data_IF_481516931945
#
_entry.id   IF_481516931945
#
_cell.length_a   1.000
_cell.length_b   1.000
_cell.length_c   1.000
_cell.angle_alpha   90.00
_cell.angle_beta   90.00
_cell.angle_gamma   90.00
#
_symmetry.space_group_name_H-M   'P 1'
#
loop_
_entity.id
_entity.type
_entity.pdbx_description
1 polymer ?
#
# COMPACT_ATOMS: atom_id res chain seq x y z
N UNK A 1 -12.67 38.01 25.10
CA UNK A 1 -11.64 36.85 25.64
C UNK A 1 -12.98 35.75 26.54
N UNK A 2 -12.97 34.52 25.59
CA UNK A 2 -13.84 33.86 26.68
C UNK A 2 -12.88 33.17 27.74
N UNK A 3 -12.88 32.95 28.99
CA UNK A 3 -12.38 32.44 30.20
C UNK A 3 -12.28 31.09 30.40
N UNK A 4 -11.43 30.67 29.57
CA UNK A 4 -11.27 29.07 29.85
C UNK A 4 -11.21 28.06 30.98
N UNK A 5 -10.74 28.78 32.13
CA UNK A 5 -11.09 28.21 33.39
C UNK A 5 -12.01 28.53 33.91
N UNK A 6 -13.32 29.46 33.96
CA UNK A 6 -14.80 29.25 33.86
C UNK A 6 -15.06 27.95 32.94
N UNK A 7 -14.86 27.49 31.70
CA UNK A 7 -15.29 26.84 31.07
C UNK A 7 -15.15 25.33 31.07
N UNK A 8 -13.99 25.10 31.97
CA UNK A 8 -13.32 23.89 32.13
C UNK A 8 -13.89 23.58 34.03
N UNK A 9 -14.74 24.98 34.88
CA UNK A 9 -14.91 25.10 35.81
C UNK A 9 -14.00 24.58 36.87
N UNK A 10 -12.50 25.16 36.81
CA UNK A 10 -11.61 25.55 37.69
C UNK A 10 -11.21 26.66 38.11
N UNK A 11 -10.32 26.43 39.22
CA UNK A 11 -9.74 27.88 39.60
C UNK A 11 -8.56 28.49 38.68
N UNK A 12 -8.29 29.42 38.23
CA UNK A 12 -7.07 30.27 37.69
C UNK A 12 -5.77 29.64 37.88
N UNK A 13 -5.75 29.66 39.21
CA UNK A 13 -4.32 29.07 39.54
C UNK A 13 -4.08 27.04 39.33
N UNK A 14 -4.95 26.78 38.84
CA UNK A 14 -4.91 24.89 38.24
C UNK A 14 -3.76 24.72 38.00
N UNK A 15 -2.84 23.48 38.83
CA UNK A 15 -2.08 22.64 37.86
C UNK A 15 -2.59 22.04 36.70
N UNK A 16 -1.95 20.93 35.94
CA UNK A 16 -1.76 20.27 34.86
C UNK A 16 -2.58 19.48 35.21
N UNK A 17 -2.57 18.91 36.04
CA UNK A 17 -3.32 17.75 36.83
C UNK A 17 -4.67 17.90 37.05
N UNK A 18 -5.14 19.15 37.59
CA UNK A 18 -6.20 19.28 37.55
C UNK A 18 -6.90 20.07 36.23
N UNK A 19 -6.28 20.49 35.54
CA UNK A 19 -6.87 21.01 34.25
C UNK A 19 -7.70 19.63 33.48
N UNK A 20 -6.76 18.45 33.37
CA UNK A 20 -6.77 17.49 32.79
C UNK A 20 -7.82 16.63 33.19
N UNK A 21 -8.03 16.63 34.87
CA UNK A 21 -9.00 15.68 35.23
C UNK A 21 -10.59 16.19 34.69
N UNK A 22 -10.64 17.53 35.22
CA UNK A 22 -11.81 18.71 35.08
C UNK A 22 -12.01 18.44 33.26
N UNK A 23 -11.37 18.54 32.67
CA UNK A 23 -11.37 18.16 30.98
C UNK A 23 -12.36 16.80 31.03
N UNK A 24 -11.61 15.84 31.62
CA UNK A 24 -11.63 14.26 31.34
C UNK A 24 -13.28 14.20 31.69
N UNK A 25 -13.91 15.06 33.32
CA UNK A 25 -14.78 15.03 33.70
C UNK A 25 -16.18 15.57 32.60
N UNK A 26 -15.92 16.74 32.16
CA UNK A 26 -16.53 17.68 31.55
C UNK A 26 -16.72 17.08 29.67
N UNK A 27 -15.68 16.41 29.97
CA UNK A 27 -15.67 16.03 28.36
C UNK A 27 -16.67 14.51 28.25
N UNK A 28 -16.63 13.59 29.17
CA UNK A 28 -17.66 12.86 29.45
C UNK A 28 -18.74 12.96 29.94
N UNK A 29 -19.19 13.77 30.30
CA UNK A 29 -20.98 14.54 30.82
C UNK A 29 -21.34 15.17 29.20
N UNK A 30 -20.72 15.82 28.57
CA UNK A 30 -21.34 16.58 26.86
C UNK A 30 -20.62 15.77 25.76
N UNK A 31 -20.12 14.44 25.79
CA UNK A 31 -20.11 13.41 25.14
C UNK A 31 -20.90 13.61 23.82
N UNK A 32 -20.97 13.41 22.34
CA UNK A 32 -21.94 13.58 21.49
C UNK A 32 -22.85 12.02 21.28
N UNK A 33 -22.05 10.73 21.91
CA UNK A 33 -22.25 9.92 21.84
C UNK A 33 -23.75 9.29 23.75
N UNK A 34 -23.31 10.18 24.42
CA UNK A 34 -24.05 10.18 25.48
C UNK A 34 -25.12 11.53 25.34
N UNK A 35 -24.76 12.07 24.42
CA UNK A 35 -25.52 12.95 24.30
C UNK A 35 -26.45 13.29 22.97
N UNK A 36 -27.19 11.90 22.04
CA UNK A 36 -27.27 12.08 20.99
C UNK A 36 -28.50 13.69 20.61
N UNK A 37 -28.25 14.16 19.55
CA UNK A 37 -29.33 14.90 18.92
C UNK A 37 -29.67 16.10 19.70
N UNK A 38 -28.35 16.67 21.03
CA UNK A 38 -28.47 18.01 21.91
C UNK A 38 -27.33 18.85 21.51
N UNK A 39 -27.76 19.63 20.24
CA UNK A 39 -27.00 21.32 20.09
C UNK A 39 -26.13 21.54 21.12
N UNK A 40 -26.59 21.98 22.50
CA UNK A 40 -26.57 23.02 23.29
C UNK A 40 -25.40 22.09 24.23
N UNK A 41 -25.36 20.57 23.62
CA UNK A 41 -24.09 20.14 24.57
C UNK A 41 -22.76 19.63 23.65
N UNK A 42 -23.16 19.75 22.15
CA UNK A 42 -22.60 19.56 21.05
C UNK A 42 -21.39 21.10 20.82
N UNK A 43 -21.85 22.02 21.35
CA UNK A 43 -21.60 23.23 21.42
C UNK A 43 -20.32 23.49 22.84
N UNK A 44 -21.36 22.97 23.84
CA UNK A 44 -20.50 22.90 25.52
C UNK A 44 -19.10 22.09 24.58
N UNK A 45 -19.37 20.82 24.46
CA UNK A 45 -18.11 19.71 24.18
C UNK A 45 -17.29 20.50 23.33
N UNK A 46 -17.56 21.64 22.40
CA UNK A 46 -16.69 22.18 21.42
C UNK A 46 -15.76 23.35 22.29
N UNK A 47 -16.07 23.97 22.95
CA UNK A 47 -15.52 25.06 23.77
C UNK A 47 -14.87 23.90 25.07
N UNK A 48 -15.20 23.08 25.86
CA UNK A 48 -14.57 22.19 26.66
C UNK A 48 -12.88 21.92 26.11
N UNK A 49 -13.12 21.29 24.64
CA UNK A 49 -12.15 20.98 23.60
C UNK A 49 -11.12 22.05 23.47
N UNK A 50 -11.78 23.39 23.40
CA UNK A 50 -10.83 24.44 22.86
C UNK A 50 -10.03 25.08 24.33
N UNK A 51 -10.48 24.93 24.90
CA UNK A 51 -10.33 25.46 26.52
C UNK A 51 -9.00 24.21 27.06
N UNK A 52 -9.52 23.03 26.92
CA UNK A 52 -8.36 22.37 26.94
C UNK A 52 -6.63 22.10 26.02
N UNK A 53 -7.00 22.65 24.86
CA UNK A 53 -6.46 22.45 24.26
C UNK A 53 -5.41 23.78 24.18
N UNK A 54 -5.69 24.62 24.66
CA UNK A 54 -4.58 25.85 25.15
C UNK A 54 -4.50 25.57 26.71
N UNK A 55 -5.43 25.11 27.37
CA UNK A 55 -4.42 25.31 29.22
C UNK A 55 -3.66 24.20 29.14
N UNK A 56 -3.31 22.91 28.39
CA UNK A 56 -2.85 21.73 28.52
C UNK A 56 -1.52 21.53 28.29
N UNK A 57 -1.49 22.79 27.20
CA UNK A 57 0.04 23.49 26.73
C UNK A 57 0.64 24.23 27.44
N UNK A 58 1.92 24.14 28.10
CA UNK A 58 2.11 24.57 29.01
C UNK A 58 2.91 26.62 28.16
N UNK A 59 2.89 26.04 26.56
CA UNK A 59 3.47 27.48 25.95
C UNK A 59 2.00 28.39 25.71
N UNK A 60 1.35 27.60 25.20
CA UNK A 60 -0.04 28.53 24.51
C UNK A 60 -0.79 28.55 26.16
N UNK A 61 -0.57 28.23 26.95
CA UNK A 61 -1.41 28.44 28.60
C UNK A 61 -0.37 30.25 28.99
N UNK A 62 0.68 30.32 29.25
CA UNK A 62 1.43 30.75 29.38
C UNK A 62 0.89 32.21 28.83
N UNK A 63 0.79 32.06 27.34
CA UNK A 63 0.37 33.07 26.48
C UNK A 63 -1.08 33.83 26.37
N UNK A 64 -2.00 32.62 26.71
CA UNK A 64 -3.09 33.07 27.56
C UNK A 64 -3.47 33.85 28.17
N UNK A 65 -2.69 33.14 29.45
CA UNK A 65 -2.55 34.20 30.62
C UNK A 65 -2.22 35.03 31.05
N UNK A 66 -0.75 35.23 29.96
CA UNK A 66 -0.51 36.69 30.10
C UNK A 66 -1.46 38.28 29.04
N UNK A 67 -2.26 37.18 28.05
CA UNK A 67 -2.91 37.98 27.72
C UNK A 67 -4.28 38.50 28.41
N UNK A 68 -4.55 36.93 29.56
CA UNK A 68 -5.96 37.10 29.79
C UNK A 68 -5.81 37.99 31.08
N UNK A 69 -4.83 38.18 31.88
CA UNK A 69 -4.40 39.04 33.06
C UNK A 69 -3.61 40.28 32.61
N UNK A 70 -3.47 40.77 31.76
CA UNK A 70 -3.16 42.09 30.96
C UNK A 70 -4.23 43.13 31.09
N UNK A 71 -5.74 42.34 30.78
CA UNK A 71 -6.50 43.35 30.65
C UNK A 71 -7.14 43.63 32.15
N UNK A 72 -6.60 42.85 33.44
CA UNK A 72 -7.42 43.71 34.57
C UNK A 72 -6.73 44.65 35.16
N UNK A 73 -5.53 45.15 34.49
CA UNK A 73 -3.96 46.21 35.05
C UNK A 73 -3.70 46.59 34.20
N UNK A 74 -4.98 47.64 33.50
CA UNK A 74 -4.77 48.89 32.65
C UNK A 74 -3.97 49.18 33.33
N UNK A 75 -3.26 50.58 32.57
CA UNK A 75 -2.48 51.50 33.15
C UNK A 75 -3.62 52.92 33.89
N UNK A 76 -3.26 53.23 34.85
CA UNK A 76 -4.36 54.57 35.67
C UNK A 76 -4.38 55.58 34.46
N UNK A 77 -5.06 56.32 34.68
CA UNK A 77 -5.68 57.53 34.00
C UNK A 77 -4.90 57.98 34.16
N UNK A 78 -4.12 58.51 35.17
CA UNK A 78 -3.56 59.80 35.42
C UNK A 78 -2.32 59.50 34.52
N UNK A 79 -1.34 57.85 34.33
CA UNK A 79 -0.35 57.62 33.27
C UNK A 79 -0.57 57.42 32.17
N UNK A 80 -1.62 57.68 31.62
CA UNK A 80 -2.21 57.94 30.57
C UNK A 80 -2.59 59.40 29.76
N UNK A 81 -3.39 60.31 31.14
CA UNK A 81 -2.80 61.49 30.70
C UNK A 81 -1.52 61.86 30.82
N UNK A 82 -0.80 61.43 31.55
CA UNK A 82 0.77 62.19 31.34
C UNK A 82 1.54 61.41 30.02
N UNK A 83 1.28 60.82 29.20
CA UNK A 83 1.75 60.22 28.33
C UNK A 83 0.71 60.69 27.13
N UNK A 84 0.06 61.41 27.08
CA UNK A 84 -0.88 62.05 26.80
C UNK A 84 -0.12 63.11 26.03
N UNK A 85 0.01 64.52 27.47
CA UNK A 85 0.77 65.50 27.72
C UNK A 85 2.06 65.47 26.88
N UNK A 86 3.37 64.57 27.25
CA UNK A 86 4.36 64.35 26.69
C UNK A 86 4.53 64.13 25.05
N UNK A 87 3.62 63.14 24.55
CA UNK A 87 2.88 63.19 22.73
C UNK A 87 3.02 64.66 22.70
N UNK A 88 2.22 65.47 23.12
CA UNK A 88 1.75 66.72 22.99
C UNK A 88 3.04 67.90 23.09
N UNK A 89 3.69 67.55 23.79
CA UNK A 89 4.50 68.44 23.79
C UNK A 89 5.53 68.10 22.78
N UNK A 90 5.97 66.67 22.29
CA UNK A 90 6.99 66.22 21.63
C UNK A 90 6.50 66.44 20.83
N UNK A 91 5.16 66.80 20.14
CA UNK A 91 4.43 66.97 18.65
C UNK A 91 4.50 68.31 18.56
N UNK A 92 4.05 69.37 19.56
CA UNK A 92 4.24 71.06 19.47
C UNK A 92 6.33 71.17 19.16
N UNK A 93 6.92 70.45 20.11
CA UNK A 93 8.37 70.86 19.60
C UNK A 93 8.57 70.17 17.88
N UNK A 94 7.96 69.08 17.60
CA UNK A 94 8.35 68.56 16.01
C UNK A 94 7.74 69.64 14.91
N UNK A 95 6.70 70.35 15.47
CA UNK A 95 6.35 71.03 14.42
C UNK A 95 6.75 72.52 14.63
N UNK A 96 7.52 72.89 15.75
CA UNK A 96 8.29 74.23 15.90
C UNK A 96 9.83 74.00 14.94
N UNK A 97 10.74 72.53 14.94
CA UNK A 97 11.13 72.96 13.41
C UNK A 97 10.97 73.03 12.12
N UNK A 98 10.19 74.51 12.11
CA UNK A 98 10.35 74.82 10.59
C UNK A 98 11.68 74.48 10.32
N UNK A 99 11.19 73.54 8.84
CA UNK A 99 12.10 72.63 8.16
C UNK A 99 12.20 74.18 7.22
N UNK A 100 13.43 74.96 7.20
CA UNK A 100 13.72 75.76 6.14
C UNK A 100 14.47 75.05 5.23
N UNK A 101 13.54 74.93 3.98
CA UNK A 101 14.12 74.44 2.67
C UNK A 101 15.24 75.23 2.36
N UNK A 102 16.56 75.40 2.38
CA UNK A 102 17.62 75.60 1.80
C UNK A 102 17.15 75.18 -0.16
N UNK A 103 18.33 75.76 -0.77
CA UNK A 103 18.23 75.81 -2.28
C UNK A 103 19.39 74.50 -2.57
N UNK A 104 19.81 73.75 -1.26
CA UNK A 104 20.57 72.86 -1.41
C UNK A 104 19.89 71.53 -0.83
N UNK A 105 18.87 71.70 -0.35
CA UNK A 105 18.01 70.49 0.28
C UNK A 105 17.38 70.21 -1.33
N UNK A 106 17.04 71.10 -2.03
CA UNK A 106 16.02 70.30 -3.64
C UNK A 106 17.31 70.14 -4.18
N UNK A 107 18.55 70.29 -4.55
CA UNK A 107 19.67 70.06 -4.95
C UNK A 107 19.32 68.53 -4.90
N UNK A 108 19.87 68.08 -3.60
CA UNK A 108 20.14 66.52 -2.71
C UNK A 108 19.38 65.91 -2.86
N UNK A 109 17.68 66.09 -2.89
CA UNK A 109 16.67 65.14 -2.95
C UNK A 109 16.58 65.50 -4.45
N UNK A 110 16.37 65.96 -5.36
CA UNK A 110 16.51 65.82 -7.06
C UNK A 110 17.86 64.61 -7.39
N UNK A 111 19.10 64.98 -6.61
CA UNK A 111 19.93 63.63 -7.00
C UNK A 111 20.00 62.37 -6.05
N UNK A 112 19.12 62.79 -5.16
CA UNK A 112 18.74 61.32 -4.36
C UNK A 112 17.54 60.48 -5.45
N UNK A 113 16.56 61.79 -5.76
CA UNK A 113 15.69 60.88 -6.64
C UNK A 113 16.06 60.11 -7.98
N UNK A 114 17.11 61.34 -9.08
CA UNK A 114 18.00 60.51 -9.97
C UNK A 114 18.57 59.29 -9.59
N UNK A 115 19.04 59.05 -8.65
CA UNK A 115 20.42 58.19 -7.63
C UNK A 115 18.95 56.95 -7.51
N UNK A 116 17.87 56.97 -7.27
CA UNK A 116 16.91 55.93 -6.88
C UNK A 116 15.91 55.56 -7.96
N UNK A 117 16.00 56.63 -9.02
CA UNK A 117 15.51 55.77 -10.91
C UNK A 117 16.64 54.97 -11.41
N UNK A 118 18.11 55.58 -11.29
CA UNK A 118 18.77 54.99 -11.78
C UNK A 118 19.00 53.52 -11.35
N UNK A 119 19.03 53.77 -10.37
CA UNK A 119 19.34 51.71 -9.27
C UNK A 119 17.75 51.03 -9.69
N UNK A 120 16.63 51.71 -9.50
CA UNK A 120 15.62 51.16 -10.12
C UNK A 120 15.73 50.30 -11.30
N UNK A 121 15.98 51.09 -12.35
CA UNK A 121 16.27 50.74 -13.89
C UNK A 121 17.28 49.95 -14.04
N UNK A 122 18.11 49.87 -13.26
CA UNK A 122 18.97 49.03 -13.30
C UNK A 122 18.73 47.61 -12.51
N UNK A 123 18.05 47.52 -11.13
CA UNK A 123 17.48 46.52 -10.68
C UNK A 123 16.15 45.76 -11.63
N UNK A 124 15.27 46.53 -12.55
CA UNK A 124 14.37 46.76 -12.87
C UNK A 124 14.88 45.66 -14.67
N UNK A 125 16.31 46.21 -15.40
CA UNK A 125 16.89 45.49 -16.31
C UNK A 125 17.45 43.97 -15.58
N UNK A 126 18.02 44.12 -14.74
CA UNK A 126 18.79 42.97 -14.43
C UNK A 126 17.31 41.82 -13.57
N UNK A 127 16.56 42.34 -13.54
CA UNK A 127 15.10 41.29 -12.91
C UNK A 127 14.71 40.51 -14.58
N UNK A 128 14.41 41.95 -15.98
CA UNK A 128 14.04 41.54 -17.05
C UNK A 128 14.91 40.49 -17.74
N UNK A 129 16.65 40.63 -18.00
CA UNK A 129 17.39 39.99 -17.98
C UNK A 129 17.30 38.14 -17.33
N UNK A 130 17.27 38.34 -16.50
CA UNK A 130 16.66 37.09 -15.57
C UNK A 130 15.85 36.48 -16.15
N UNK A 131 14.59 37.10 -16.06
CA UNK A 131 13.14 36.13 -16.57
C UNK A 131 13.70 35.91 -17.78
N UNK A 132 14.27 36.64 -19.11
CA UNK A 132 14.11 36.26 -20.25
C UNK A 132 15.60 34.88 -20.09
N UNK A 133 16.57 35.12 -19.76
CA UNK A 133 17.42 34.11 -19.43
C UNK A 133 16.93 32.66 -19.39
N UNK A 134 15.79 32.47 -18.32
CA UNK A 134 14.90 31.76 -17.36
C UNK A 134 14.32 31.25 -18.51
N UNK A 135 13.52 32.32 -19.49
CA UNK A 135 12.33 31.65 -20.28
C UNK A 135 13.09 30.18 -21.78
N UNK A 136 14.21 31.53 -21.78
CA UNK A 136 15.33 30.94 -22.87
C UNK A 136 15.33 29.31 -22.78
N UNK A 137 15.50 29.46 -21.01
CA UNK A 137 16.34 27.93 -20.83
C UNK A 137 14.95 27.31 -20.64
N UNK A 138 13.79 27.00 -19.92
CA UNK A 138 12.51 26.29 -19.95
C UNK A 138 12.13 26.04 -21.82
N UNK A 139 12.68 27.32 -22.22
CA UNK A 139 11.86 26.72 -23.59
C UNK A 139 13.29 25.34 -24.40
N UNK A 140 14.29 26.25 -24.31
CA UNK A 140 15.25 24.44 -24.60
C UNK A 140 15.06 23.80 -24.23
N UNK A 141 14.86 23.10 -22.61
CA UNK A 141 14.19 21.85 -21.98
C UNK A 141 12.80 21.45 -22.21
N UNK A 142 12.35 22.51 -23.22
CA UNK A 142 10.99 21.78 -23.20
C UNK A 142 11.47 21.05 -24.41
N UNK A 143 12.16 21.93 -25.24
CA UNK A 143 12.42 21.42 -27.07
C UNK A 143 13.19 20.04 -26.81
N UNK A 144 14.32 20.11 -25.93
CA UNK A 144 15.08 18.58 -25.64
C UNK A 144 13.95 17.79 -25.01
N UNK A 145 12.64 17.66 -24.29
CA UNK A 145 11.98 16.73 -23.33
C UNK A 145 11.15 16.09 -24.47
N UNK A 146 10.81 17.22 -25.54
CA UNK A 146 9.85 16.75 -26.64
C UNK A 146 10.13 15.97 -27.41
N UNK A 147 11.82 16.50 -28.08
CA UNK A 147 12.41 15.59 -28.54
C UNK A 147 12.51 13.98 -28.16
N UNK A 148 13.63 13.73 -26.99
CA UNK A 148 13.25 12.79 -26.20
C UNK A 148 11.86 12.09 -26.28
N UNK A 149 10.83 12.50 -25.80
CA UNK A 149 9.70 11.86 -25.80
C UNK A 149 9.35 11.14 -27.45
N UNK A 150 9.39 11.88 -28.56
CA UNK A 150 9.57 11.76 -29.59
C UNK A 150 10.16 10.32 -29.99
N UNK A 151 11.63 10.28 -28.91
CA UNK A 151 12.59 9.36 -29.71
C UNK A 151 12.11 8.41 -29.12
N UNK A 152 11.63 7.99 -28.05
CA UNK A 152 11.23 7.20 -26.90
C UNK A 152 9.85 6.22 -27.57
N UNK A 153 8.56 7.32 -28.28
CA UNK A 153 7.36 6.33 -28.84
C UNK A 153 8.25 6.10 -29.98
N UNK A 154 8.84 6.57 -30.95
CA UNK A 154 9.67 5.62 -31.99
C UNK A 154 10.26 4.26 -31.94
N UNK A 155 10.89 4.74 -30.66
CA UNK A 155 11.40 3.00 -30.33
C UNK A 155 10.58 2.09 -29.84
N UNK A 156 9.84 2.64 -29.23
CA UNK A 156 8.65 1.79 -28.62
C UNK A 156 7.51 1.09 -29.41
N UNK A 157 6.99 1.80 -30.75
CA UNK A 157 6.21 1.51 -31.82
C UNK A 157 7.44 0.76 -32.53
N UNK A 158 8.78 0.65 -32.79
CA UNK A 158 9.59 -0.17 -33.82
C UNK A 158 10.44 -1.73 -32.83
N UNK A 159 9.44 -1.50 -31.72
CA UNK A 159 9.18 -3.10 -30.78
C UNK A 159 10.65 -2.78 -30.03
N UNK A 160 11.31 -1.85 -29.65
CA UNK A 160 13.06 -2.00 -29.16
C UNK A 160 12.47 -0.79 -27.95
N UNK A 161 11.63 -2.05 -26.84
CA UNK A 161 10.97 -1.62 -25.40
C UNK A 161 12.46 -1.28 -24.98
N UNK A 162 13.01 -2.10 -24.63
CA UNK A 162 13.74 -2.05 -23.72
C UNK A 162 14.99 -0.39 -23.98
N UNK A 163 15.00 -0.34 -25.40
CA UNK A 163 15.95 1.07 -25.52
C UNK A 163 14.69 2.50 -25.12
N UNK A 164 13.39 1.64 -25.10
CA UNK A 164 12.66 2.94 -25.29
C UNK A 164 12.54 3.62 -23.99
N UNK A 165 12.92 2.42 -22.90
CA UNK A 165 12.49 2.47 -21.27
C UNK A 165 13.89 2.57 -20.97
N UNK A 166 15.13 2.50 -21.51
CA UNK A 166 16.48 3.30 -20.87
C UNK A 166 16.65 4.39 -21.57
N UNK A 167 15.97 5.05 -22.69
CA UNK A 167 15.85 6.33 -22.87
C UNK A 167 15.12 7.34 -21.91
N UNK A 168 13.78 6.55 -21.55
CA UNK A 168 12.50 7.05 -20.68
C UNK A 168 13.64 7.26 -18.98
N UNK A 169 14.25 6.21 -18.81
CA UNK A 169 14.88 6.27 -17.00
C UNK A 169 16.00 7.54 -17.47
N UNK A 170 16.61 7.68 -18.35
CA UNK A 170 17.89 8.73 -18.92
C UNK A 170 16.59 10.02 -18.99
N UNK A 171 15.98 10.05 -19.49
CA UNK A 171 15.23 11.61 -19.39
C UNK A 171 14.60 11.88 -18.21
N UNK A 172 14.17 11.32 -17.49
CA UNK A 172 13.55 11.64 -16.17
C UNK A 172 14.30 11.56 -15.55
N UNK A 173 15.91 11.12 -15.28
CA UNK A 173 16.75 11.27 -14.36
C UNK A 173 17.37 13.16 -14.92
N UNK A 174 17.11 13.48 -15.90
CA UNK A 174 18.17 14.75 -16.19
C UNK A 174 16.81 15.90 -16.50
N UNK A 175 15.93 15.61 -16.22
CA UNK A 175 14.71 16.48 -16.01
C UNK A 175 13.06 15.50 -14.95
N UNK A 176 13.91 15.69 -13.66
CA UNK A 176 12.67 14.72 -12.38
C UNK A 176 11.59 15.45 -12.02
N UNK A 177 11.29 16.86 -12.48
CA UNK A 177 10.27 17.79 -12.82
C UNK A 177 9.06 17.92 -13.93
N UNK A 178 9.78 16.70 -15.04
CA UNK A 178 8.93 16.99 -16.20
C UNK A 178 8.23 15.78 -15.71
N UNK A 179 6.59 16.04 -15.40
CA UNK A 179 5.32 15.47 -15.11
C UNK A 179 4.89 14.28 -16.79
N UNK A 180 5.55 15.26 -17.51
CA UNK A 180 5.23 13.90 -19.07
C UNK A 180 5.99 12.87 -19.45
N UNK A 181 7.10 12.86 -18.39
CA UNK A 181 7.70 11.37 -18.38
C UNK A 181 6.87 10.44 -17.67
N UNK A 182 6.60 11.24 -16.55
CA UNK A 182 5.88 9.95 -15.48
C UNK A 182 4.83 9.65 -16.36
N UNK A 183 3.83 10.50 -17.17
CA UNK A 183 2.23 9.82 -17.74
C UNK A 183 3.11 9.11 -19.19
N UNK A 184 4.21 9.55 -19.67
CA UNK A 184 4.30 8.90 -21.09
C UNK A 184 5.07 7.47 -20.34
N UNK A 185 5.56 7.30 -19.19
CA UNK A 185 6.30 5.94 -18.81
C UNK A 185 5.09 5.32 -18.62
N UNK A 186 4.21 5.37 -17.88
CA UNK A 186 2.63 4.77 -17.22
C UNK A 186 2.17 4.26 -18.11
N UNK A 187 1.94 5.09 -19.86
CA UNK A 187 1.58 4.79 -20.68
C UNK A 187 2.24 3.71 -21.37
N UNK A 188 2.91 4.07 -21.62
CA UNK A 188 4.15 2.68 -22.00
C UNK A 188 4.16 1.42 -21.32
N UNK A 189 3.87 1.40 -19.99
CA UNK A 189 3.47 0.16 -19.10
C UNK A 189 2.47 -0.37 -19.47
N UNK A 190 1.74 0.40 -19.67
CA UNK A 190 -0.03 0.17 -19.92
C UNK A 190 0.39 -0.91 -20.99
N UNK A 191 0.61 -0.54 -22.50
CA UNK A 191 0.78 -0.80 -24.12
C UNK A 191 1.39 -1.79 -23.73
N UNK A 192 2.46 -2.31 -23.14
CA UNK A 192 3.60 -2.94 -23.13
C UNK A 192 2.83 -4.61 -22.30
N UNK A 193 2.04 -3.91 -21.40
CA UNK A 193 1.18 -5.24 -20.04
C UNK A 193 -0.11 -5.35 -21.23
N UNK A 194 -0.44 -4.43 -22.21
CA UNK A 194 -1.94 -5.21 -22.99
C UNK A 194 -1.01 -5.97 -23.95
N UNK A 195 -0.05 -5.65 -24.57
CA UNK A 195 0.83 -6.69 -25.61
C UNK A 195 1.01 -7.74 -25.14
N UNK A 196 1.80 -8.04 -23.91
CA UNK A 196 2.49 -9.18 -23.26
C UNK A 196 0.82 -10.24 -22.52
N UNK A 197 0.17 -9.35 -22.58
CA UNK A 197 -1.86 -10.04 -22.14
C UNK A 197 -2.16 -10.75 -23.39
N UNK A 198 -1.86 -10.05 -24.27
CA UNK A 198 -2.49 -10.49 -25.60
C UNK A 198 -1.72 -11.58 -26.21
N UNK A 199 -0.16 -11.97 -25.84
CA UNK A 199 0.48 -13.16 -26.09
C UNK A 199 -0.11 -14.19 -25.17
N UNK A 200 0.45 -13.91 -24.15
CA UNK A 200 -0.25 -14.71 -23.01
C UNK A 200 -1.46 -15.10 -23.43
N UNK A 201 -2.79 -14.63 -24.20
CA UNK A 201 -4.15 -15.17 -24.27
C UNK A 201 -4.32 -15.91 -25.01
N UNK A 202 -3.43 -15.75 -26.17
CA UNK A 202 -3.02 -16.89 -27.05
C UNK A 202 -2.24 -17.90 -26.86
N UNK A 203 -1.64 -18.19 -25.93
CA UNK A 203 -1.04 -19.06 -25.52
C UNK A 203 0.60 -18.83 -25.96
N UNK A 204 1.13 -17.84 -26.44
CA UNK A 204 2.28 -17.52 -27.36
C UNK A 204 3.09 -17.45 -25.78
N UNK A 205 4.01 -17.85 -25.06
CA UNK A 205 4.16 -18.12 -23.96
C UNK A 205 5.90 -17.31 -24.14
N UNK A 206 6.30 -18.04 -25.39
CA UNK A 206 7.70 -17.37 -25.36
C UNK A 206 7.79 -15.42 -25.63
N UNK A 207 7.40 -14.92 -26.57
CA UNK A 207 6.92 -14.06 -26.64
C UNK A 207 6.02 -13.31 -24.99
N UNK A 208 5.25 -13.48 -24.75
CA UNK A 208 4.64 -12.62 -23.78
C UNK A 208 5.67 -13.04 -22.36
N UNK A 209 6.62 -13.84 -22.10
CA UNK A 209 7.41 -13.86 -20.98
C UNK A 209 8.84 -12.66 -21.29
N UNK A 210 9.25 -12.52 -22.14
CA UNK A 210 10.15 -11.99 -23.03
C UNK A 210 9.43 -10.32 -22.38
N UNK A 211 8.30 -10.00 -22.81
CA UNK A 211 7.54 -8.63 -22.79
C UNK A 211 7.51 -8.19 -21.20
N UNK A 212 7.14 -9.56 -20.33
CA UNK A 212 6.40 -9.24 -19.18
C UNK A 212 8.03 -9.14 -18.37
N UNK A 213 9.36 -9.49 -18.75
CA UNK A 213 10.51 -9.33 -17.93
C UNK A 213 10.81 -8.24 -18.41
N UNK A 214 10.56 -7.54 -19.85
CA UNK A 214 11.04 -5.91 -19.27
C UNK A 214 10.19 -5.40 -18.90
N UNK A 215 8.72 -5.15 -18.50
CA UNK A 215 8.11 -4.57 -17.51
C UNK A 215 8.86 -4.98 -16.35
N UNK A 216 8.80 -6.06 -15.79
CA UNK A 216 9.46 -6.26 -14.40
C UNK A 216 10.94 -5.81 -14.32
N UNK A 217 11.85 -5.19 -15.25
CA UNK A 217 13.13 -4.67 -14.76
C UNK A 217 12.49 -2.91 -15.12
N UNK A 218 11.41 -2.37 -15.44
CA UNK A 218 10.61 -0.95 -15.41
C UNK A 218 9.87 -0.66 -14.45
N UNK A 219 9.14 -1.85 -13.93
CA UNK A 219 8.10 -1.65 -12.84
C UNK A 219 8.91 -1.37 -11.27
N UNK A 220 8.81 -0.39 -10.73
CA UNK A 220 9.64 -0.07 -9.57
C UNK A 220 8.67 -0.16 -8.23
N UNK A 221 8.02 -0.96 -7.40
CA UNK A 221 8.65 -2.08 -7.54
C UNK A 221 8.07 -3.01 -8.79
N UNK A 222 8.45 -4.05 -9.14
CA UNK A 222 7.45 -5.00 -9.87
C UNK A 222 6.41 -6.09 -9.47
N UNK A 223 5.44 -5.66 -9.84
CA UNK A 223 3.80 -6.25 -9.85
C UNK A 223 3.73 -7.59 -9.41
N UNK A 224 2.97 -8.19 -8.34
CA UNK A 224 2.81 -9.32 -8.18
C UNK A 224 1.82 -10.23 -9.46
N UNK A 225 1.13 -9.43 -10.22
CA UNK A 225 0.80 -9.95 -11.04
C UNK A 225 1.73 -10.26 -12.52
N UNK A 226 2.75 -9.36 -12.91
CA UNK A 226 3.42 -9.23 -13.44
C UNK A 226 4.64 -10.50 -13.23
N UNK A 227 5.29 -11.02 -11.89
CA UNK A 227 5.67 -12.22 -11.60
C UNK A 227 5.00 -12.84 -12.06
N UNK A 228 4.01 -13.05 -11.40
CA UNK A 228 3.24 -14.29 -11.41
C UNK A 228 2.91 -14.81 -12.69
N UNK A 229 2.56 -13.42 -13.95
CA UNK A 229 2.59 -14.03 -15.29
C UNK A 229 3.84 -14.86 -16.28
N UNK A 230 5.23 -14.03 -15.52
CA UNK A 230 6.21 -14.21 -15.93
C UNK A 230 6.42 -16.36 -15.22
N UNK A 231 6.03 -16.29 -13.98
CA UNK A 231 6.42 -17.64 -13.40
C UNK A 231 5.45 -18.52 -14.15
N UNK A 232 3.94 -18.48 -14.84
CA UNK A 232 3.20 -18.98 -15.67
C UNK A 232 3.34 -19.24 -16.80
N UNK A 233 4.55 -18.33 -17.71
CA UNK A 233 4.71 -18.39 -18.74
C UNK A 233 5.76 -19.23 -18.77
N UNK A 234 6.93 -19.31 -17.71
CA UNK A 234 8.04 -20.36 -17.96
C UNK A 234 7.20 -22.05 -17.39
N UNK A 235 6.29 -21.60 -16.67
CA UNK A 235 5.71 -23.15 -16.30
C UNK A 235 5.09 -24.13 -17.51
N UNK A 236 4.26 -23.07 -18.51
CA UNK A 236 4.09 -23.40 -19.36
C UNK A 236 5.03 -24.12 -20.72
N UNK A 237 6.11 -22.97 -20.98
CA UNK A 237 7.41 -23.33 -21.39
C UNK A 237 8.50 -24.32 -21.17
N UNK A 238 7.95 -25.16 -19.90
CA UNK A 238 8.32 -26.20 -19.26
C UNK A 238 10.20 -25.92 -18.48
N UNK A 239 9.91 -24.99 -18.04
CA UNK A 239 11.37 -23.51 -17.57
C UNK A 239 10.54 -24.05 -15.80
N UNK A 240 10.31 -25.60 -15.57
CA UNK A 240 9.82 -25.56 -14.24
C UNK A 240 10.99 -25.08 -12.87
N UNK A 241 12.23 -24.99 -12.91
CA UNK A 241 13.26 -24.27 -11.95
C UNK A 241 13.26 -22.92 -12.03
N UNK A 242 12.48 -21.97 -12.92
CA UNK A 242 12.68 -21.14 -13.22
C UNK A 242 11.54 -19.83 -13.05
N UNK A 243 10.27 -20.98 -13.07
CA UNK A 243 8.38 -21.07 -12.51
C UNK A 243 8.96 -20.89 -11.02
N UNK A 244 9.39 -21.84 -10.66
CA UNK A 244 9.10 -22.30 -9.17
C UNK A 244 9.90 -21.39 -8.10
N UNK A 245 11.33 -20.81 -9.13
CA UNK A 245 11.96 -19.63 -8.17
C UNK A 245 11.28 -18.13 -7.92
N UNK A 246 10.28 -17.86 -9.10
CA UNK A 246 9.31 -16.69 -9.66
C UNK A 246 8.24 -17.07 -8.40
N UNK A 247 7.33 -18.25 -8.33
CA UNK A 247 6.75 -19.22 -7.29
C UNK A 247 7.09 -18.66 -5.99
N UNK A 248 8.16 -19.23 -5.55
CA UNK A 248 8.57 -19.21 -4.59
C UNK A 248 8.91 -17.50 -3.94
N UNK A 249 9.25 -16.66 -4.60
CA UNK A 249 9.57 -15.07 -4.41
C UNK A 249 8.18 -14.19 -4.36
N UNK A 250 6.79 -14.70 -4.77
CA UNK A 250 5.62 -14.33 -4.84
C UNK A 250 4.60 -14.94 -3.43
N UNK A 251 5.05 -16.38 -2.95
CA UNK A 251 4.81 -16.78 -1.76
C UNK A 251 5.35 -15.96 -0.60
N UNK A 252 6.26 -15.29 -1.11
CA UNK A 252 6.91 -14.83 0.50
C UNK A 252 6.29 -13.08 0.75
N UNK A 253 5.97 -13.06 -0.37
CA UNK A 253 4.51 -11.57 -0.30
C UNK A 253 3.17 -11.79 0.26
N UNK A 254 3.01 -13.28 -0.23
CA UNK A 254 1.74 -14.01 0.25
C UNK A 254 1.56 -15.22 0.44
N UNK A 255 1.97 -15.49 2.04
CA UNK A 255 2.37 -17.13 2.28
C UNK A 255 1.51 -17.51 2.67
N UNK A 256 0.43 -17.07 2.98
CA UNK A 256 -0.96 -17.87 2.74
C UNK A 256 -2.10 -18.18 1.32
N UNK A 257 -1.29 -17.55 0.27
CA UNK A 257 -1.86 -17.46 -0.97
C UNK A 257 -2.05 -19.41 -1.30
N UNK A 258 -3.54 -19.67 -1.10
CA UNK A 258 -3.67 -21.02 -1.05
C UNK A 258 -3.02 -21.79 -2.83
N UNK A 259 -2.92 -20.96 -4.01
CA UNK A 259 -3.12 -21.08 -4.89
C UNK A 259 -1.41 -21.39 -5.52
N UNK A 260 -0.67 -19.88 -4.93
CA UNK A 260 1.14 -20.36 -4.73
C UNK A 260 1.44 -21.51 -4.37
N UNK A 261 0.81 -21.97 -2.74
CA UNK A 261 1.39 -23.20 -2.17
C UNK A 261 0.98 -24.25 -3.03
N UNK A 262 -0.22 -24.14 -3.29
CA UNK A 262 -0.80 -25.40 -4.50
C UNK A 262 0.41 -25.59 -5.94
N UNK A 263 0.16 -24.73 -6.48
CA UNK A 263 0.91 -24.62 -7.53
C UNK A 263 2.83 -25.23 -7.21
N UNK A 264 3.08 -24.86 -6.37
CA UNK A 264 4.71 -24.98 -5.82
C UNK A 264 4.85 -26.35 -5.59
N UNK A 265 3.73 -26.84 -4.48
CA UNK A 265 3.43 -28.41 -4.50
C UNK A 265 3.39 -29.06 -5.44
N UNK A 266 2.60 -28.87 -6.68
CA UNK A 266 2.24 -29.48 -7.54
C UNK A 266 3.61 -29.34 -8.61
N UNK A 267 4.67 -28.20 -9.07
CA UNK A 267 5.73 -28.02 -9.72
C UNK A 267 6.90 -29.40 -9.33
N UNK A 268 6.96 -29.38 -7.87
CA UNK A 268 7.87 -29.96 -7.14
C UNK A 268 7.45 -31.39 -7.04
N UNK A 269 6.03 -31.78 -7.35
CA UNK A 269 5.52 -33.37 -7.29
C UNK A 269 5.96 -33.56 -8.83
N UNK A 270 5.00 -33.49 -9.80
CA UNK A 270 4.87 -33.52 -10.76
C UNK A 270 6.14 -33.55 -12.22
N UNK A 271 7.08 -32.69 -11.86
CA UNK A 271 8.35 -31.84 -12.46
C UNK A 271 9.32 -31.69 -12.43
N UNK A 272 9.38 -32.22 -10.89
CA UNK A 272 10.69 -32.12 -10.52
C UNK A 272 11.10 -33.63 -9.56
N UNK A 273 10.27 -34.09 -9.19
CA UNK A 273 10.11 -35.41 -8.59
C UNK A 273 10.93 -34.87 -7.41
N UNK A 274 10.73 -33.35 -6.87
CA UNK A 274 11.39 -33.01 -4.97
C UNK A 274 10.36 -33.63 -4.21
N UNK A 275 10.00 -34.86 -3.46
CA UNK A 275 8.62 -35.48 -3.11
C UNK A 275 9.17 -34.33 -1.78
N UNK A 276 10.09 -34.08 -1.04
CA UNK A 276 10.27 -33.57 0.00
C UNK A 276 9.49 -31.96 0.23
N UNK A 277 10.20 -31.40 -0.77
CA UNK A 277 9.83 -29.71 -0.75
C UNK A 277 8.28 -29.83 -1.23
N UNK A 278 7.80 -30.76 -2.13
CA UNK A 278 6.35 -30.99 -2.25
C UNK A 278 5.80 -30.79 -1.38
N UNK A 279 5.92 -31.84 -0.02
CA UNK A 279 5.79 -32.40 1.00
C UNK A 279 5.20 -31.26 2.12
N UNK A 280 6.40 -30.25 2.03
CA UNK A 280 6.19 -29.13 2.73
C UNK A 280 5.27 -28.13 2.50
N UNK A 281 4.98 -27.59 1.20
CA UNK A 281 4.13 -27.19 0.70
C UNK A 281 2.84 -27.57 0.95
N UNK A 282 2.44 -29.02 0.60
CA UNK A 282 0.74 -29.40 0.62
C UNK A 282 0.50 -29.53 2.44
N UNK A 283 1.55 -29.88 3.36
CA UNK A 283 1.36 -29.59 4.63
C UNK A 283 1.03 -28.12 4.85
N UNK A 284 2.01 -26.76 4.53
CA UNK A 284 1.36 -25.86 4.77
C UNK A 284 0.23 -25.55 4.32
N UNK A 285 -0.16 -26.05 3.08
CA UNK A 285 -1.62 -26.04 2.25
C UNK A 285 -2.62 -26.81 3.05
N UNK A 286 -2.24 -28.02 4.01
CA UNK A 286 -3.30 -28.16 4.95
C UNK A 286 -3.66 -27.81 6.66
N UNK A 287 -2.55 -27.33 7.16
CA UNK A 287 -2.24 -26.00 8.25
C UNK A 287 -3.22 -24.75 7.77
N UNK A 288 -2.93 -24.23 6.55
CA UNK A 288 -3.97 -23.16 6.07
C UNK A 288 -5.51 -23.46 6.24
N UNK A 289 -6.01 -24.72 5.33
CA UNK A 289 -7.02 -25.61 5.79
C UNK A 289 -7.60 -25.22 7.05
N UNK A 290 -7.17 -25.95 7.42
CA UNK A 290 -7.25 -26.29 9.40
C UNK A 290 -7.57 -24.82 10.05
N UNK A 291 -6.55 -23.75 9.86
CA UNK A 291 -6.64 -22.42 10.21
C UNK A 291 -7.79 -21.94 9.94
N UNK A 292 -7.93 -21.58 8.56
CA UNK A 292 -9.60 -21.21 7.92
C UNK A 292 -10.71 -22.03 8.25
N UNK A 293 -10.39 -23.13 8.32
CA UNK A 293 -12.21 -23.31 8.66
C UNK A 293 -12.24 -23.19 10.45
N UNK A 294 -11.06 -23.84 11.09
CA UNK A 294 -11.29 -23.13 12.25
C UNK A 294 -11.74 -21.71 12.40
N UNK A 295 -11.09 -21.08 12.07
CA UNK A 295 -11.56 -19.10 12.05
C UNK A 295 -13.14 -19.03 11.70
N UNK A 296 -13.31 -19.93 10.78
CA UNK A 296 -14.88 -20.23 10.58
C UNK A 296 -16.19 -20.89 11.47
N UNK A 297 -15.96 -22.17 11.59
CA UNK A 297 -16.67 -22.97 12.71
C UNK A 297 -16.11 -23.49 14.06
N UNK A 298 -14.91 -22.89 14.12
CA UNK A 298 -14.49 -23.59 15.77
C UNK A 298 -13.71 -24.43 16.07
N UNK A 299 -13.96 -24.54 16.66
CA UNK A 299 -12.46 -26.13 16.67
C UNK A 299 -13.45 -27.54 16.05
N UNK A 300 -14.76 -27.62 16.30
CA UNK A 300 -15.52 -28.67 15.98
C UNK A 300 -15.86 -28.51 14.08
N UNK A 301 -15.18 -27.90 13.48
CA UNK A 301 -15.22 -27.62 11.87
C UNK A 301 -15.41 -28.63 11.13
N UNK A 302 -14.94 -29.93 11.65
CA UNK A 302 -14.84 -31.11 10.82
C UNK A 302 -16.65 -32.07 11.18
N UNK A 303 -17.55 -31.13 12.02
CA UNK A 303 -18.75 -31.74 12.32
C UNK A 303 -20.03 -30.59 11.49
N UNK A 304 -19.21 -29.42 11.76
CA UNK A 304 -20.06 -28.54 11.49
C UNK A 304 -20.24 -28.01 9.56
N UNK A 305 -18.87 -28.22 9.21
CA UNK A 305 -18.72 -27.70 7.72
C UNK A 305 -19.72 -28.33 7.05
N UNK A 306 -20.07 -27.89 5.46
CA UNK A 306 -20.68 -28.32 4.64
C UNK A 306 -19.51 -28.76 3.54
N UNK A 307 -19.30 -29.98 3.24
CA UNK A 307 -17.73 -30.52 1.81
C UNK A 307 -18.03 -29.69 0.80
N UNK A 308 -19.40 -29.45 0.09
CA UNK A 308 -19.63 -28.71 -1.01
C UNK A 308 -19.23 -27.39 -1.15
N UNK A 309 -19.24 -26.85 0.04
CA UNK A 309 -19.31 -25.19 0.58
C UNK A 309 -17.58 -25.19 0.49
N UNK A 310 -16.68 -26.13 0.78
CA UNK A 310 -15.06 -25.67 0.79
C UNK A 310 -14.75 -25.70 -1.13
N UNK A 311 -13.95 -24.38 -0.91
CA UNK A 311 -13.27 -24.53 -1.94
C UNK A 311 -12.58 -25.70 -3.11
N UNK A 312 -12.58 -25.69 -4.45
CA UNK A 312 -11.81 -27.19 -5.09
C UNK A 312 -10.77 -27.37 -4.35
N UNK A 313 -9.24 -26.08 -4.22
CA UNK A 313 -8.28 -26.32 -3.91
C UNK A 313 -7.72 -26.78 -2.63
N UNK A 314 -8.97 -27.06 -1.73
CA UNK A 314 -8.27 -27.59 -0.57
C UNK A 314 -8.71 -29.69 -0.75
N UNK A 315 -9.51 -30.00 -2.17
CA UNK A 315 -9.30 -31.50 -2.44
C UNK A 315 -8.15 -31.90 -3.53
N UNK A 316 -7.45 -30.73 -3.97
CA UNK A 316 -6.69 -30.61 -4.65
C UNK A 316 -4.86 -30.72 -3.87
N UNK A 317 -5.01 -30.27 -2.91
CA UNK A 317 -4.24 -29.99 -1.65
C UNK A 317 -3.93 -30.98 -0.69
N UNK A 318 -5.08 -31.95 -0.48
CA UNK A 318 -4.70 -32.77 -0.19
C UNK A 318 -4.60 -34.28 -1.04
N UNK A 319 -5.03 -34.09 -2.33
CA UNK A 319 -4.98 -35.10 -3.24
C UNK A 319 -3.24 -34.98 -3.71
N UNK A 320 -2.86 -34.11 -3.75
CA UNK A 320 -1.34 -33.93 -4.20
C UNK A 320 -0.79 -34.37 -3.00
N UNK A 321 -0.85 -33.91 -1.54
CA UNK A 321 -0.20 -34.60 -0.41
C UNK A 321 -0.48 -36.22 -0.29
N UNK A 322 -1.66 -36.89 -0.85
CA UNK A 322 -1.74 -38.20 -0.36
C UNK A 322 -0.58 -38.60 -1.44
N UNK A 323 -0.44 -38.15 -2.77
CA UNK A 323 0.63 -38.26 -3.95
C UNK A 323 1.81 -38.21 -3.21
N UNK A 324 2.03 -37.35 -2.75
CA UNK A 324 3.42 -37.28 -2.29
C UNK A 324 3.94 -38.09 -1.00
N UNK A 325 3.07 -38.18 -0.28
CA UNK A 325 3.10 -39.34 1.12
C UNK A 325 3.45 -40.61 0.53
N UNK A 326 2.70 -41.07 -0.63
CA UNK A 326 2.96 -42.35 -1.24
C UNK A 326 4.12 -42.73 -1.54
N UNK A 327 4.67 -41.64 -2.45
CA UNK A 327 6.23 -41.53 -3.00
C UNK A 327 7.10 -41.57 -1.54
N UNK A 328 7.17 -40.89 -0.96
CA UNK A 328 7.86 -41.03 0.37
C UNK A 328 7.44 -41.82 1.16
N UNK A 329 6.54 -42.79 0.77
CA UNK A 329 6.34 -44.37 2.35
C UNK A 329 5.58 -43.81 3.36
N UNK A 330 4.97 -42.63 3.42
CA UNK A 330 4.06 -42.31 4.70
C UNK A 330 2.91 -42.96 4.21
N UNK A 331 2.58 -44.15 4.04
CA UNK A 331 1.13 -44.40 3.36
C UNK A 331 -0.07 -44.28 4.63
N UNK A 332 0.30 -43.97 6.07
CA UNK A 332 -0.66 -43.56 6.91
C UNK A 332 -1.23 -42.47 6.82
N UNK A 333 -0.50 -41.60 6.43
CA UNK A 333 -0.79 -40.23 6.08
C UNK A 333 -1.50 -40.26 5.17
N UNK A 334 -1.24 -40.94 3.91
CA UNK A 334 -1.25 -40.43 2.69
C UNK A 334 -3.32 -40.92 2.81
N UNK A 335 -3.34 -42.06 3.50
CA UNK A 335 -4.88 -42.43 3.59
C UNK A 335 -5.43 -41.51 4.07
N UNK A 336 -5.23 -41.23 5.47
CA UNK A 336 -5.49 -39.90 6.32
C UNK A 336 -6.11 -38.98 4.89
N UNK A 337 -5.26 -38.30 4.44
CA UNK A 337 -5.47 -37.20 3.29
C UNK A 337 -6.06 -37.67 2.32
N UNK A 338 -6.34 -39.10 1.66
CA UNK A 338 -7.34 -39.41 1.13
C UNK A 338 -8.86 -39.44 1.60
N UNK A 339 -8.74 -39.71 2.50
CA UNK A 339 -9.69 -39.40 3.60
C UNK A 339 -10.61 -38.05 3.35
N UNK A 340 -9.70 -37.22 3.83
CA UNK A 340 -10.19 -35.72 3.76
C UNK A 340 -10.64 -35.44 1.85
N UNK A 341 -9.32 -36.28 0.87
CA UNK A 341 -9.80 -35.67 -0.06
C UNK A 341 -11.57 -36.76 -0.67
N UNK A 342 -11.72 -37.41 -0.13
CA UNK A 342 -12.87 -38.04 -0.75
C UNK A 342 -14.23 -37.61 0.10
N UNK A 343 -13.86 -37.01 1.55
CA UNK A 343 -14.86 -36.31 2.25
C UNK A 343 -15.19 -34.89 1.29
N UNK A 344 -13.92 -34.03 0.83
CA UNK A 344 -14.64 -32.98 0.18
C UNK A 344 -15.27 -33.06 -0.83
N UNK A 345 -14.73 -34.01 -1.78
CA UNK A 345 -15.06 -34.28 -3.18
C UNK A 345 -15.44 -35.85 -3.31
N UNK A 346 -16.73 -36.12 -3.20
CA UNK A 346 -17.10 -37.96 -2.79
C UNK A 346 -17.06 -38.18 -4.43
N UNK A 347 -17.40 -37.21 -5.12
CA UNK A 347 -18.08 -37.69 -6.55
C UNK A 347 -16.74 -37.93 -7.25
N UNK A 348 -15.61 -37.46 -6.81
CA UNK A 348 -14.21 -37.69 -7.26
C UNK A 348 -13.71 -38.85 -7.67
N UNK A 349 -13.10 -39.88 -8.41
CA UNK A 349 -12.45 -41.43 -8.03
C UNK A 349 -11.23 -41.30 -8.11
N UNK A 350 -10.36 -39.93 -8.48
CA UNK A 350 -9.33 -40.37 -8.07
C UNK A 350 -8.52 -40.35 -6.53
N UNK A 351 -9.64 -39.96 -5.17
CA UNK A 351 -9.09 -40.33 -3.77
C UNK A 351 -9.46 -41.44 -3.11
N UNK A 352 -10.55 -42.26 -4.01
CA UNK A 352 -10.59 -43.65 -3.67
C UNK A 352 -9.57 -44.62 -4.58
N UNK A 353 -8.79 -44.24 -5.44
CA UNK A 353 -8.10 -45.31 -6.10
C UNK A 353 -6.61 -44.66 -5.47
N UNK A 354 -6.02 -43.56 -4.79
CA UNK A 354 -5.30 -43.17 -3.91
C UNK A 354 -4.90 -43.78 -3.12
N UNK A 355 -6.09 -43.81 -2.33
CA UNK A 355 -6.45 -44.61 -1.11
C UNK A 355 -6.20 -45.88 -0.74
N UNK A 356 -6.80 -46.87 -2.10
CA UNK A 356 -6.71 -48.44 -2.44
C UNK A 356 -4.80 -48.44 -2.76
N UNK A 357 -4.45 -47.11 -3.15
CA UNK A 357 -2.89 -47.94 -3.73
C UNK A 357 -2.23 -47.27 -2.32
N UNK A 358 -2.37 -46.46 -1.67
CA UNK A 358 -2.05 -46.42 -0.16
C UNK A 358 -2.49 -47.31 0.92
N UNK A 359 -3.04 -48.19 0.73
CA UNK A 359 -3.36 -49.34 1.95
C UNK A 359 -2.46 -50.29 1.00
N UNK A 360 -2.80 -50.79 -0.13
CA UNK A 360 -2.03 -52.09 -0.46
C UNK A 360 -0.28 -51.81 -0.60
N UNK A 361 0.35 -50.26 -0.33
CA UNK A 361 1.67 -50.28 0.07
C UNK A 361 2.12 -50.75 1.48
N UNK A 362 0.84 -49.90 2.47
CA UNK A 362 0.76 -49.93 4.12
C UNK A 362 0.52 -51.53 3.94
N UNK A 363 0.07 -52.61 3.23
CA UNK A 363 -0.04 -54.07 3.64
C UNK A 363 -1.73 -54.17 4.24
N UNK A 364 -2.09 -52.88 4.13
CA UNK A 364 -3.27 -52.72 4.69
C UNK A 364 -4.33 -53.19 3.98
N UNK A 365 -4.49 -54.58 3.50
CA UNK A 365 -5.42 -55.49 2.18
C UNK A 365 -7.04 -54.83 2.54
N UNK A 366 -7.50 -54.53 3.53
CA UNK A 366 -8.81 -54.63 3.90
C UNK A 366 -9.93 -53.32 3.46
N UNK A 367 -10.58 -52.77 2.61
CA UNK A 367 -11.26 -52.25 1.94
C UNK A 367 -10.96 -51.72 0.58
N UNK A 368 -9.46 -52.46 0.07
CA UNK A 368 -8.78 -51.88 -0.87
C UNK A 368 -9.93 -52.00 -2.24
N UNK A 369 -10.72 -53.18 -2.20
CA UNK A 369 -11.20 -53.64 -3.38
C UNK A 369 -12.43 -53.23 -3.40
N UNK A 370 -13.04 -52.57 -2.13
CA UNK A 370 -14.29 -51.73 -1.96
C UNK A 370 -13.65 -49.97 -2.11
N UNK A 371 -12.57 -49.72 -2.43
CA UNK A 371 -12.33 -48.32 -2.95
C UNK A 371 -12.51 -48.40 -4.36
N UNK A 372 -11.47 -49.36 -4.76
CA UNK A 372 -11.37 -49.35 -6.46
C UNK A 372 -12.51 -49.94 -6.98
N UNK A 373 -13.28 -50.62 -6.18
CA UNK A 373 -15.09 -50.67 -7.38
C UNK A 373 -15.72 -48.99 -6.77
N UNK A 374 -15.54 -48.19 -6.04
CA UNK A 374 -15.90 -46.60 -5.93
C UNK A 374 -15.06 -45.95 -7.06
N UNK A 375 -13.92 -46.57 -6.88
CA UNK A 375 -13.28 -45.61 -8.15
C UNK A 375 -13.96 -45.94 -9.48
N UNK A 376 -14.32 -46.93 -10.06
CA UNK A 376 -14.02 -47.74 -10.99
C UNK A 376 -15.71 -46.96 -11.13
N UNK A 377 -16.72 -47.02 -10.64
CA UNK A 377 -17.95 -46.72 -10.79
C UNK A 377 -18.28 -44.99 -11.14
N UNK A 378 -17.18 -44.26 -10.57
CA UNK A 378 -16.83 -42.96 -10.98
C UNK A 378 -16.06 -42.61 -12.24
N UNK A 379 -16.06 -43.52 -12.58
CA UNK A 379 -15.32 -44.04 -14.21
C UNK A 379 -13.78 -43.31 -14.07
N UNK A 380 -13.32 -44.24 -13.38
CA UNK A 380 -11.39 -44.23 -12.88
C UNK A 380 -10.75 -44.52 -14.32
N UNK A 381 -9.55 -44.52 -14.70
CA UNK A 381 -9.38 -44.88 -15.92
C UNK A 381 -8.22 -46.21 -15.45
N UNK A 382 -8.00 -46.32 -14.45
CA UNK A 382 -6.83 -46.99 -14.10
C UNK A 382 -7.26 -48.02 -12.54
N UNK A 383 -8.72 -47.64 -12.13
CA UNK A 383 -9.23 -48.72 -11.37
C UNK A 383 -9.49 -49.83 -11.70
N UNK A 384 -10.26 -50.16 -13.13
CA UNK A 384 -10.30 -51.77 -13.94
C UNK A 384 -9.00 -52.53 -13.72
N UNK A 385 -8.30 -52.09 -13.71
CA UNK A 385 -6.49 -52.74 -14.15
C UNK A 385 -6.38 -53.18 -12.82
N UNK A 386 -6.15 -52.48 -11.53
CA UNK A 386 -6.19 -52.63 -10.65
C UNK A 386 -6.92 -53.86 -9.57
N UNK A 387 -8.59 -53.58 -10.13
CA UNK A 387 -9.61 -54.72 -9.83
C UNK A 387 -8.80 -56.00 -10.03
N UNK A 388 -8.67 -56.25 -11.55
CA UNK A 388 -8.48 -57.34 -12.10
C UNK A 388 -6.98 -57.66 -11.44
N UNK A 389 -5.85 -56.73 -10.93
CA UNK A 389 -5.21 -57.39 -10.33
C UNK A 389 -4.53 -57.72 -9.05
N UNK A 390 -5.54 -57.48 -8.47
CA UNK A 390 -5.66 -56.94 -6.30
C UNK A 390 -7.45 -58.04 -6.14
N UNK A 391 -8.01 -57.98 -6.95
CA UNK A 391 -9.91 -57.95 -6.42
C UNK A 391 -9.81 -59.55 -7.15
N UNK A 392 -9.23 -60.06 -7.62
CA UNK A 392 -9.46 -61.59 -8.02
C UNK A 392 -9.66 -62.25 -6.92
N UNK A 393 -10.45 -63.10 -6.71
CA UNK A 393 -10.64 -64.36 -5.56
C UNK A 393 -10.03 -65.17 -6.57
#
# INVERSE_FOLDING_TARGET
>A
MEDFYAILGIDKSAGADAIRAAYKKMAMQYHPDRNPDNPQAEETFKQVNEAYHVLSDPLKKARYDARFFQKEDGPSESWQQEMRRRRYYHWQQAQQKRYTFDKNYFRIQGLSFLVFIVLSGFCFAIMHTVNYLGEQEQLKRLRANTHSLKQINALFSAGRFDDAFILMQRASKSDPMEFRFIIARDSLVSELRNLADGYFTRQEFAPAVAHYTILKNYENPATFETISRISLCQYYLGNYPEALQAMKHLHLQQPRNLELVYRIGLINLEKLENYQEASQYFTLGKKIFKENLTSIYGEAFELMMNPADAPDIYYDIFRGRAITNIQLKNHDEAIKDCNWAIYLRPYKSEGYRLRAQARLKAGKRQDVCEDLFQAQKRQDPEAGELIRKYCRE
#
